data_IF_737922357263
#
_entry.id   IF_737922357263
#
_cell.length_a   1.000
_cell.length_b   1.000
_cell.length_c   1.000
_cell.angle_alpha   90.00
_cell.angle_beta   90.00
_cell.angle_gamma   90.00
#
_symmetry.space_group_name_H-M   'P 1'
#
loop_
_entity.id
_entity.type
_entity.pdbx_description
1 polymer ?
#
# COMPACT_ATOMS: atom_id res chain seq x y z
N UNK A 1 -2.36 -2.95 -7.93
CA UNK A 1 -2.69 -2.27 -6.59
C UNK A 1 -3.15 -2.92 -5.37
N UNK A 2 -3.13 -4.79 -5.18
CA UNK A 2 -3.68 -5.00 -4.40
C UNK A 2 -2.29 -5.57 -3.92
N UNK A 3 -1.07 -5.52 -4.85
CA UNK A 3 0.06 -6.41 -4.18
C UNK A 3 0.95 -5.15 -3.73
N UNK A 4 0.92 -3.70 -4.37
CA UNK A 4 1.54 -2.43 -3.61
C UNK A 4 0.89 -2.63 -2.43
N UNK A 5 -0.39 -2.66 -1.91
CA UNK A 5 -1.13 -2.25 -0.73
C UNK A 5 -0.40 -3.07 0.24
N UNK A 6 -0.29 -4.97 -0.18
CA UNK A 6 -0.04 -6.08 0.66
C UNK A 6 1.45 -5.72 1.04
N UNK A 7 2.47 -5.13 -0.26
CA UNK A 7 3.98 -4.64 0.03
C UNK A 7 3.65 -3.39 1.52
N UNK A 8 3.39 -2.39 1.39
CA UNK A 8 3.08 -1.43 2.27
C UNK A 8 2.37 -1.77 3.60
N UNK A 9 1.84 -2.34 3.71
CA UNK A 9 1.36 -3.65 4.75
C UNK A 9 2.25 -4.81 5.45
N UNK A 10 3.44 -4.74 4.63
CA UNK A 10 4.62 -5.75 5.30
C UNK A 10 5.74 -4.73 5.75
N UNK A 11 5.63 -3.68 4.90
CA UNK A 11 6.80 -2.86 5.44
C UNK A 11 5.82 -1.96 6.79
N UNK A 12 5.49 -1.82 6.93
CA UNK A 12 4.70 -1.10 8.26
C UNK A 12 4.50 -2.29 9.30
N UNK A 13 4.46 -3.57 9.05
CA UNK A 13 4.76 -4.34 10.04
C UNK A 13 6.58 -4.69 10.56
N UNK A 14 7.17 -4.27 9.25
CA UNK A 14 8.64 -4.52 9.38
C UNK A 14 8.99 -3.12 10.26
N UNK A 15 8.69 -1.74 10.36
CA UNK A 15 8.81 -0.69 10.86
C UNK A 15 8.40 -0.93 11.93
N UNK A 16 7.30 -1.64 12.44
CA UNK A 16 6.86 -1.13 14.44
C UNK A 16 7.92 -2.53 14.86
N UNK A 17 8.31 -4.02 13.88
CA UNK A 17 9.40 -4.81 14.51
C UNK A 17 10.50 -3.74 14.95
N UNK A 18 11.24 -3.09 13.93
CA UNK A 18 12.05 -2.28 13.73
C UNK A 18 11.90 -1.65 15.43
N UNK A 19 11.36 -0.68 15.11
CA UNK A 19 11.13 0.22 16.60
C UNK A 19 11.04 -0.46 17.97
N UNK A 20 10.61 -1.31 18.10
CA UNK A 20 10.31 -2.58 19.10
C UNK A 20 12.08 -3.06 19.44
N UNK A 21 12.58 -3.62 18.22
CA UNK A 21 14.32 -4.20 18.47
C UNK A 21 15.06 -2.61 18.97
N UNK A 22 14.95 -1.90 18.15
CA UNK A 22 15.43 -0.33 18.39
C UNK A 22 15.27 0.03 20.11
N UNK A 23 14.11 -0.09 20.60
CA UNK A 23 13.73 0.30 21.73
C UNK A 23 13.89 -1.17 23.05
N UNK A 24 14.32 -1.97 22.61
CA UNK A 24 14.96 -3.34 23.61
C UNK A 24 16.54 -3.43 23.09
N UNK A 25 17.46 -2.91 22.27
CA UNK A 25 18.29 -2.77 22.26
C UNK A 25 19.70 -2.01 23.39
N UNK A 26 20.38 -2.97 23.89
CA UNK A 26 21.15 -2.21 24.61
C UNK A 26 22.13 -2.14 24.07
N UNK A 27 22.72 -2.14 22.89
CA UNK A 27 23.97 -1.66 22.39
C UNK A 27 23.82 -0.46 21.24
N UNK A 28 24.56 0.41 21.66
CA UNK A 28 24.71 2.11 20.74
C UNK A 28 24.42 1.93 19.58
N UNK A 29 25.62 0.81 18.74
CA UNK A 29 25.28 0.53 17.22
C UNK A 29 24.62 -0.16 17.12
N UNK A 30 23.56 -0.72 17.37
CA UNK A 30 22.46 -1.35 17.25
C UNK A 30 21.76 -0.59 16.92
N UNK A 31 21.24 0.44 17.71
CA UNK A 31 19.87 1.39 17.83
C UNK A 31 20.62 2.30 16.45
N UNK A 32 21.87 2.67 16.50
CA UNK A 32 22.03 3.59 16.00
C UNK A 32 21.34 3.16 13.94
N UNK A 33 21.55 1.79 13.92
CA UNK A 33 21.64 1.00 13.12
C UNK A 33 19.70 1.10 12.69
N UNK A 34 19.31 0.62 13.92
CA UNK A 34 17.67 0.27 13.35
C UNK A 34 17.20 2.18 13.22
N UNK A 35 17.67 3.21 13.82
CA UNK A 35 17.27 4.48 13.63
C UNK A 35 17.49 4.86 12.05
N UNK A 36 19.08 4.56 11.38
CA UNK A 36 19.11 4.19 10.40
C UNK A 36 17.77 3.88 9.33
N UNK A 37 17.58 2.26 9.58
CA UNK A 37 16.85 1.49 8.94
C UNK A 37 15.39 2.10 8.68
N UNK A 38 14.72 2.93 10.06
CA UNK A 38 13.65 2.98 10.22
C UNK A 38 13.15 4.49 9.26
N UNK A 39 14.08 5.06 9.36
CA UNK A 39 13.79 6.18 7.99
C UNK A 39 14.39 6.08 6.92
N UNK A 40 14.93 5.23 6.68
CA UNK A 40 14.86 4.24 4.97
C UNK A 40 12.85 3.66 4.94
N UNK A 41 13.03 2.72 5.80
CA UNK A 41 11.60 2.24 5.75
C UNK A 41 10.35 3.01 5.26
N UNK A 42 10.85 4.30 6.01
CA UNK A 42 9.61 5.28 6.31
C UNK A 42 9.63 5.99 5.11
N UNK A 43 10.36 6.46 4.00
CA UNK A 43 10.83 6.81 2.77
C UNK A 43 9.87 6.17 1.74
N UNK A 44 10.50 5.07 2.25
CA UNK A 44 9.84 3.83 1.22
C UNK A 44 8.43 3.92 1.38
N UNK A 45 7.84 3.64 2.18
CA UNK A 45 6.20 3.54 2.66
C UNK A 45 5.51 4.91 2.17
N UNK A 46 5.93 5.95 1.90
CA UNK A 46 5.54 7.55 1.95
C UNK A 46 5.90 7.49 0.51
N UNK A 47 6.71 6.87 -0.29
CA UNK A 47 6.42 6.54 -2.00
C UNK A 47 5.35 5.68 -2.57
N UNK A 48 5.45 4.51 -1.83
CA UNK A 48 3.96 3.44 -1.91
C UNK A 48 3.18 3.68 -2.00
N UNK A 49 2.89 4.80 -0.51
CA UNK A 49 1.54 5.37 -0.56
C UNK A 49 1.27 6.16 -1.40
N UNK A 50 2.18 7.02 -1.73
CA UNK A 50 2.24 8.30 -3.23
C UNK A 50 1.89 7.18 -4.59
N UNK A 51 2.45 6.62 -4.81
CA UNK A 51 2.27 5.74 -5.99
C UNK A 51 0.94 5.02 -5.67
N UNK A 52 0.38 4.16 -4.86
CA UNK A 52 -1.11 4.04 -4.79
C UNK A 52 -2.06 5.22 -5.16
N UNK A 53 -1.81 6.12 -4.43
CA UNK A 53 -2.88 7.70 -4.49
C UNK A 53 -2.77 7.82 -5.72
N UNK A 54 -1.77 8.04 -6.15
CA UNK A 54 -1.40 8.13 -7.36
C UNK A 54 -2.28 7.65 -8.88
N UNK A 55 -1.85 6.31 -8.89
CA UNK A 55 -2.81 5.32 -9.74
C UNK A 55 -4.05 5.39 -9.71
N UNK A 56 -5.08 5.33 -10.86
CA UNK A 56 -5.97 5.39 -10.72
C UNK A 56 -6.63 3.84 -10.34
N UNK A 57 -7.92 3.94 -9.19
CA UNK A 57 -8.38 2.22 -9.46
C UNK A 57 -8.27 1.35 -10.50
N UNK A 58 -8.04 0.14 -10.84
CA UNK A 58 -8.31 -0.62 -11.76
C UNK A 58 -9.25 -0.09 -12.26
N UNK A 59 -10.03 0.37 -13.68
CA UNK A 59 -11.36 0.70 -13.75
C UNK A 59 -12.11 -0.61 -14.00
N UNK A 60 -13.00 -0.72 -13.27
CA UNK A 60 -13.33 -2.51 -13.08
C UNK A 60 -14.76 -1.79 -12.58
N UNK A 61 -15.99 -0.58 -13.15
CA UNK A 61 -16.88 -1.15 -13.23
C UNK A 61 -17.62 -0.04 -14.47
N UNK A 62 -17.55 -0.48 -16.02
CA UNK A 62 -17.82 -0.58 -17.44
C UNK A 62 -18.03 -1.80 -17.76
N UNK A 63 -19.27 -1.91 -16.58
CA UNK A 63 -20.22 -2.75 -16.81
C UNK A 63 -21.56 -2.34 -16.41
N UNK A 64 -22.25 -1.37 -16.12
CA UNK A 64 -23.19 -0.12 -16.33
C UNK A 64 -24.26 -0.18 -17.59
N UNK A 65 -23.61 -0.77 -18.83
CA UNK A 65 -24.32 -0.76 -19.68
C UNK A 65 -24.96 -1.52 -19.55
N UNK A 66 -26.45 -1.59 -18.74
CA UNK A 66 -27.70 -1.93 -19.09
C UNK A 66 -27.96 -1.82 -20.72
N UNK A 67 -27.99 -3.22 -21.25
CA UNK A 67 -28.68 -3.14 -22.17
C UNK A 67 -29.90 -3.40 -22.18
N UNK A 68 -30.57 -2.24 -22.80
CA UNK A 68 -31.73 -1.81 -23.41
C UNK A 68 -31.97 -2.77 -24.48
N UNK A 69 -32.41 -3.84 -24.06
CA UNK A 69 -33.09 -4.89 -24.42
C UNK A 69 -34.14 -4.07 -25.67
N UNK A 70 -33.97 -4.52 -27.51
CA UNK A 70 -35.48 -3.45 -28.16
C UNK A 70 -36.07 -4.13 -28.03
N UNK A 71 -37.56 -4.29 -27.06
CA UNK A 71 -38.82 -4.27 -27.19
C UNK A 71 -39.57 -4.72 -28.71
N UNK A 72 -40.29 -5.47 -29.27
CA UNK A 72 -40.58 -5.46 -30.45
C UNK A 72 -41.73 -4.87 -30.85
N UNK A 73 -42.17 -4.34 -32.40
CA UNK A 73 -42.91 -3.69 -32.89
C UNK A 73 -43.85 -4.70 -33.08
N UNK A 74 -45.42 -4.09 -32.76
CA UNK A 74 -46.83 -4.35 -32.70
C UNK A 74 -46.92 -3.44 -33.29
N UNK A 75 -47.44 -4.15 -35.10
CA UNK A 75 -48.44 -3.46 -36.20
C UNK A 75 -49.11 -4.93 -36.81
#
# INVERSE_FOLDING_TARGET
>A
MKEMQAQLELLRAQIDECERLQKTAKNQIKRDTFTRLLARYRAIAVELERAIAIMPPARGTFLDRKTKEPRPKEQ
#
